data_IF_139017934278
#
_entry.id   IF_139017934278
#
_cell.length_a   1.000
_cell.length_b   1.000
_cell.length_c   1.000
_cell.angle_alpha   90.00
_cell.angle_beta   90.00
_cell.angle_gamma   90.00
#
_symmetry.space_group_name_H-M   'P 1'
#
loop_
_entity.id
_entity.type
_entity.pdbx_description
1 polymer ?
#
# COMPACT_ATOMS: atom_id res chain seq x y z
N UNK A 1 47.54 11.94 -43.33
CA UNK A 1 49.42 10.99 -42.75
C UNK A 1 49.67 10.41 -43.96
N UNK A 2 50.97 10.66 -44.85
CA UNK A 2 51.10 9.65 -45.83
C UNK A 2 52.13 8.84 -45.26
N UNK A 3 52.01 7.72 -46.19
CA UNK A 3 52.63 6.61 -45.55
C UNK A 3 54.03 6.87 -45.89
N UNK A 4 54.86 7.67 -46.68
CA UNK A 4 55.91 8.45 -47.37
C UNK A 4 57.04 7.84 -46.36
N UNK A 5 56.86 7.94 -45.05
CA UNK A 5 58.01 7.99 -44.10
C UNK A 5 58.34 6.77 -43.76
N UNK A 6 57.29 5.76 -44.30
CA UNK A 6 57.83 4.19 -43.65
C UNK A 6 58.38 3.82 -44.82
N UNK A 7 59.45 2.53 -44.62
CA UNK A 7 60.23 1.68 -45.58
C UNK A 7 59.18 1.24 -46.01
N UNK A 8 59.13 0.40 -47.84
CA UNK A 8 58.05 -0.19 -48.34
C UNK A 8 57.97 -1.71 -47.73
N UNK A 9 58.42 -2.60 -46.88
CA UNK A 9 58.52 -3.67 -46.25
C UNK A 9 57.48 -3.41 -44.83
N UNK A 10 57.65 -2.27 -44.39
CA UNK A 10 56.42 -2.08 -43.10
C UNK A 10 55.24 -1.93 -43.26
N UNK A 11 55.16 -0.88 -44.47
CA UNK A 11 53.74 -0.91 -45.00
C UNK A 11 53.20 -2.25 -45.84
N UNK A 12 53.95 -3.16 -46.54
CA UNK A 12 53.33 -4.25 -46.82
C UNK A 12 53.30 -5.03 -45.11
N UNK A 13 54.37 -5.54 -44.32
CA UNK A 13 53.37 -5.68 -43.05
C UNK A 13 52.15 -5.16 -42.16
N UNK A 14 52.12 -4.08 -42.40
CA UNK A 14 51.02 -3.26 -42.22
C UNK A 14 49.62 -3.38 -42.79
N UNK A 15 49.54 -3.43 -44.15
CA UNK A 15 48.72 -3.97 -45.40
C UNK A 15 48.29 -5.41 -45.04
N UNK A 16 49.35 -6.35 -44.84
CA UNK A 16 49.24 -8.18 -44.25
C UNK A 16 48.11 -7.83 -42.70
N UNK A 17 49.08 -7.32 -41.90
CA UNK A 17 48.37 -7.13 -40.77
C UNK A 17 46.64 -6.50 -40.53
N UNK A 18 46.47 -5.89 -41.23
CA UNK A 18 45.30 -5.01 -41.56
C UNK A 18 44.27 -6.08 -42.43
N UNK A 19 44.41 -6.65 -42.99
CA UNK A 19 43.82 -7.83 -44.00
C UNK A 19 43.47 -8.85 -43.52
N UNK A 20 44.29 -9.32 -42.52
CA UNK A 20 44.07 -10.50 -41.02
C UNK A 20 43.23 -10.04 -40.49
N UNK A 21 43.39 -9.07 -40.30
CA UNK A 21 42.52 -8.07 -39.08
C UNK A 21 40.73 -8.55 -39.58
N UNK A 22 41.36 -7.69 -40.45
CA UNK A 22 39.67 -7.79 -41.81
C UNK A 22 39.24 -9.30 -41.93
N UNK A 23 39.89 -10.58 -41.84
CA UNK A 23 39.56 -11.47 -42.58
C UNK A 23 39.04 -12.18 -41.10
N UNK A 24 39.90 -12.12 -40.34
CA UNK A 24 39.57 -12.83 -39.04
C UNK A 24 38.45 -12.78 -37.98
N UNK A 25 37.41 -13.47 -38.06
CA UNK A 25 35.70 -13.52 -37.21
C UNK A 25 36.05 -12.20 -36.25
N UNK A 26 36.76 -13.24 -35.13
CA UNK A 26 36.67 -11.99 -33.74
C UNK A 26 37.52 -10.90 -33.54
N UNK A 27 38.25 -10.01 -34.92
CA UNK A 27 38.79 -9.22 -34.64
C UNK A 27 38.27 -7.90 -35.90
N UNK A 28 36.92 -8.93 -37.05
CA UNK A 28 36.51 -8.03 -37.79
C UNK A 28 35.64 -6.84 -37.50
N UNK A 29 35.10 -7.30 -36.39
CA UNK A 29 33.64 -6.41 -36.05
C UNK A 29 34.61 -5.11 -34.97
N UNK A 30 35.29 -5.47 -34.47
CA UNK A 30 36.14 -4.41 -34.09
C UNK A 30 36.67 -3.67 -34.80
N UNK A 31 37.64 -4.25 -35.95
CA UNK A 31 38.29 -3.38 -36.50
C UNK A 31 37.48 -2.57 -37.53
N UNK A 32 36.24 -3.01 -37.76
CA UNK A 32 34.65 -2.59 -39.13
C UNK A 32 34.77 -1.02 -38.12
N UNK A 33 34.26 -1.42 -36.50
CA UNK A 33 34.47 -0.41 -35.53
C UNK A 33 35.40 0.95 -35.54
N UNK A 34 36.31 0.68 -35.54
CA UNK A 34 37.20 1.88 -35.67
C UNK A 34 37.64 2.11 -37.01
N UNK A 35 37.47 1.66 -38.15
CA UNK A 35 36.86 2.34 -39.35
C UNK A 35 36.27 3.21 -39.80
N UNK A 36 34.99 2.60 -38.78
CA UNK A 36 34.00 3.89 -39.32
C UNK A 36 34.04 4.83 -38.51
N UNK A 37 34.76 4.53 -37.05
CA UNK A 37 34.81 5.91 -36.11
C UNK A 37 35.90 7.02 -36.77
N UNK A 38 36.80 6.54 -37.58
CA UNK A 38 37.98 7.04 -38.25
C UNK A 38 36.83 7.99 -39.84
N UNK A 39 36.40 6.84 -40.34
CA UNK A 39 35.46 7.30 -41.43
C UNK A 39 34.25 7.23 -41.31
N UNK A 40 33.63 8.12 -40.88
CA UNK A 40 31.90 7.94 -40.35
C UNK A 40 30.95 7.69 -41.44
N UNK A 41 31.31 8.60 -42.82
CA UNK A 41 30.61 8.80 -44.09
C UNK A 41 30.83 7.05 -44.41
N UNK A 42 31.37 5.85 -44.36
CA UNK A 42 31.59 4.16 -44.94
C UNK A 42 30.38 3.93 -44.20
N UNK A 43 29.58 3.62 -45.34
CA UNK A 43 27.93 2.71 -44.70
C UNK A 43 28.97 1.05 -44.29
N UNK A 44 28.45 0.52 -43.28
CA UNK A 44 28.99 -0.86 -43.03
C UNK A 44 28.02 -1.26 -42.43
N UNK A 45 26.78 -2.28 -43.30
CA UNK A 45 25.73 -2.67 -43.31
C UNK A 45 25.54 -3.02 -41.86
N UNK A 46 26.67 -4.07 -41.79
CA UNK A 46 26.80 -4.96 -40.68
C UNK A 46 26.64 -4.25 -39.52
N UNK A 47 27.56 -3.06 -39.01
CA UNK A 47 27.16 -2.23 -37.95
C UNK A 47 26.07 -1.32 -37.89
N UNK A 48 25.82 -1.16 -39.21
CA UNK A 48 24.87 0.14 -39.00
C UNK A 48 23.12 -0.87 -38.72
N UNK A 49 22.78 -1.66 -39.10
CA UNK A 49 22.25 -2.88 -38.69
C UNK A 49 21.47 -3.04 -37.42
N UNK A 50 23.07 -3.78 -36.86
CA UNK A 50 23.08 -3.77 -35.37
C UNK A 50 22.73 -2.34 -34.05
N UNK A 51 23.12 -1.40 -34.67
CA UNK A 51 23.11 -0.01 -34.15
C UNK A 51 21.65 0.07 -34.19
N UNK A 52 21.36 -0.14 -35.31
CA UNK A 52 19.95 0.53 -35.71
C UNK A 52 18.94 -0.90 -35.17
N UNK A 53 19.12 -1.89 -35.21
CA UNK A 53 18.28 -2.78 -34.24
C UNK A 53 18.44 -2.50 -32.93
N UNK A 54 19.53 -2.60 -32.06
CA UNK A 54 20.11 -2.29 -30.86
C UNK A 54 18.98 -0.94 -30.45
N UNK A 55 18.97 0.03 -30.97
CA UNK A 55 18.26 1.35 -30.95
C UNK A 55 16.80 1.18 -31.07
N UNK A 56 16.04 0.13 -31.56
CA UNK A 56 14.63 0.19 -31.95
C UNK A 56 14.49 -0.94 -30.72
N UNK A 57 15.01 -1.42 -30.40
CA UNK A 57 15.49 -2.72 -29.06
C UNK A 57 15.02 -1.97 -27.88
N UNK A 58 16.34 -1.05 -27.50
CA UNK A 58 16.05 -0.53 -26.50
C UNK A 58 15.39 0.61 -26.11
N UNK A 59 15.02 2.01 -27.61
CA UNK A 59 13.08 1.98 -27.29
C UNK A 59 12.29 1.52 -27.24
N UNK A 60 11.30 0.44 -27.74
CA UNK A 60 10.66 -0.18 -27.46
C UNK A 60 10.31 -0.90 -25.70
N UNK A 61 12.18 -1.40 -25.23
CA UNK A 61 12.10 -1.93 -23.82
C UNK A 61 11.47 -0.97 -22.66
N UNK A 62 12.33 0.50 -23.27
CA UNK A 62 11.83 1.90 -22.47
C UNK A 62 10.27 2.21 -22.41
N UNK A 63 9.65 1.52 -23.62
CA UNK A 63 8.73 2.28 -23.38
C UNK A 63 7.51 1.23 -23.09
N UNK A 64 8.14 -0.04 -23.04
CA UNK A 64 7.08 -1.16 -22.12
C UNK A 64 7.42 -0.57 -21.01
N UNK A 65 9.03 -0.47 -20.21
CA UNK A 65 9.12 -0.10 -18.94
C UNK A 65 8.30 0.99 -18.45
N UNK A 66 8.52 1.61 -19.07
CA UNK A 66 7.35 2.76 -18.82
C UNK A 66 5.90 2.62 -18.84
N UNK A 67 5.36 1.94 -19.59
CA UNK A 67 4.15 1.36 -19.63
C UNK A 67 3.67 0.98 -18.31
N UNK A 68 4.78 -0.31 -18.04
CA UNK A 68 4.51 -1.19 -16.64
C UNK A 68 4.38 -0.69 -15.66
N UNK A 69 5.54 0.57 -15.32
CA UNK A 69 5.60 1.59 -14.14
C UNK A 69 4.49 2.16 -14.08
N UNK A 70 3.60 2.76 -15.31
CA UNK A 70 1.99 3.42 -15.19
C UNK A 70 1.04 2.51 -14.50
N UNK A 71 1.24 1.30 -15.29
CA UNK A 71 0.18 0.27 -14.91
C UNK A 71 0.34 -0.34 -13.23
N UNK A 72 1.55 -0.71 -12.76
CA UNK A 72 1.52 -0.43 -11.41
C UNK A 72 1.24 0.33 -10.47
N UNK A 73 1.94 1.75 -11.07
CA UNK A 73 0.88 2.76 -10.52
C UNK A 73 -0.35 2.63 -10.24
N UNK A 74 -1.18 2.78 -11.12
CA UNK A 74 -2.86 2.75 -11.60
C UNK A 74 -3.01 1.50 -10.25
N UNK A 75 -2.52 0.18 -10.78
CA UNK A 75 -3.05 -0.69 -9.82
C UNK A 75 -2.74 -0.57 -8.34
N UNK A 76 -1.71 0.04 -8.02
CA UNK A 76 -1.54 0.53 -6.37
C UNK A 76 -2.81 1.29 -5.96
N UNK A 77 -2.86 2.52 -6.85
CA UNK A 77 -3.67 2.80 -6.63
C UNK A 77 -5.26 2.36 -6.66
N UNK A 78 -5.97 1.78 -7.57
CA UNK A 78 -7.36 1.25 -7.74
C UNK A 78 -7.37 0.31 -6.34
N UNK A 79 -6.31 -0.55 -6.19
CA UNK A 79 -6.31 -1.23 -5.07
C UNK A 79 -6.72 -0.61 -3.38
N UNK A 80 -5.64 0.84 -3.31
CA UNK A 80 -6.02 1.32 -2.47
C UNK A 80 -7.60 1.92 -2.43
N UNK A 81 -7.86 2.40 -3.44
CA UNK A 81 -9.13 2.68 -3.77
C UNK A 81 -10.44 1.71 -3.26
N UNK A 82 -9.57 0.40 -3.85
CA UNK A 82 -11.13 -0.54 -3.51
C UNK A 82 -10.99 -0.95 -1.77
N UNK A 83 -9.80 -0.78 -1.48
CA UNK A 83 -9.68 -0.91 0.28
C UNK A 83 -10.30 -0.09 1.30
N UNK A 84 -10.53 1.35 0.72
CA UNK A 84 -10.71 2.47 0.78
C UNK A 84 -12.65 2.38 0.72
N UNK A 85 -13.04 2.11 -0.21
CA UNK A 85 -14.58 1.42 -0.32
C UNK A 85 -14.59 0.09 0.58
N UNK A 86 -13.76 -0.56 0.85
CA UNK A 86 -14.27 -1.64 1.98
C UNK A 86 -14.54 -1.30 3.05
N UNK A 87 -13.39 -0.35 3.39
CA UNK A 87 -14.15 0.07 4.75
C UNK A 87 -15.40 0.89 4.42
N UNK A 88 -15.58 1.58 3.77
CA UNK A 88 -17.21 2.45 3.76
C UNK A 88 -17.91 1.51 3.74
N UNK A 89 -17.98 0.75 3.35
CA UNK A 89 -18.91 -0.53 2.60
C UNK A 89 -19.61 -1.64 4.39
N UNK A 90 -18.28 -1.32 4.83
CA UNK A 90 -18.26 -2.28 6.30
C UNK A 90 -18.96 -1.34 7.58
N UNK A 91 -18.81 -0.15 6.68
CA UNK A 91 -19.59 1.00 8.07
C UNK A 91 -18.31 1.57 9.02
N UNK A 92 -17.09 0.94 8.83
CA UNK A 92 -16.31 1.12 10.01
C UNK A 92 -15.67 2.71 9.82
N UNK A 93 -15.70 3.31 8.39
CA UNK A 93 -15.93 4.98 8.29
C UNK A 93 -16.80 5.19 7.36
N UNK A 94 -17.20 6.83 8.54
CA UNK A 94 -18.23 7.18 8.04
C UNK A 94 -18.39 8.50 6.84
N UNK A 95 -17.02 9.16 7.50
CA UNK A 95 -16.65 10.55 6.32
C UNK A 95 -15.17 9.87 5.79
N UNK A 96 -14.71 10.99 4.44
CA UNK A 96 -13.72 10.72 3.92
C UNK A 96 -12.27 11.24 4.77
N UNK A 97 -12.46 12.00 5.68
CA UNK A 97 -11.67 12.73 6.62
C UNK A 97 -11.55 11.60 7.81
N UNK A 98 -12.26 10.64 7.88
CA UNK A 98 -11.24 9.72 8.89
C UNK A 98 -10.46 8.28 7.98
N UNK A 99 -10.91 8.17 6.79
CA UNK A 99 -9.91 7.69 5.64
C UNK A 99 -8.56 8.34 6.36
N UNK A 100 -8.28 9.56 6.23
CA UNK A 100 -6.75 9.86 6.35
C UNK A 100 -6.30 9.93 7.66
N UNK A 101 -7.43 10.02 8.69
CA UNK A 101 -6.75 9.82 9.98
C UNK A 101 -6.40 8.13 10.14
N UNK A 102 -7.07 7.07 9.25
CA UNK A 102 -7.01 6.09 9.16
C UNK A 102 -5.46 5.78 8.93
N UNK A 103 -5.52 6.32 7.39
CA UNK A 103 -3.96 6.06 6.89
C UNK A 103 -2.50 6.77 7.52
N UNK A 104 -3.21 7.80 8.57
CA UNK A 104 -1.80 8.53 9.11
C UNK A 104 -1.65 7.54 10.51
N UNK A 105 -2.69 6.67 10.62
CA UNK A 105 -2.40 6.04 12.40
C UNK A 105 -1.86 4.72 11.65
N UNK A 106 -2.36 4.35 10.40
CA UNK A 106 -1.17 3.20 9.83
C UNK A 106 -0.06 3.21 10.03
N UNK A 107 0.73 4.62 9.33
CA UNK A 107 2.10 4.77 9.03
C UNK A 107 2.37 4.99 10.60
N UNK A 108 1.83 5.66 11.58
CA UNK A 108 2.43 5.85 13.04
C UNK A 108 2.71 4.55 14.01
N UNK A 109 1.58 4.08 13.60
CA UNK A 109 1.69 2.59 14.20
C UNK A 109 2.33 1.36 13.49
N UNK A 110 2.34 1.49 12.30
CA UNK A 110 3.31 0.22 11.62
C UNK A 110 2.37 -0.47 11.40
N UNK A 111 0.53 -0.22 11.05
CA UNK A 111 -0.46 -0.93 10.87
C UNK A 111 -0.18 -1.40 9.27
N UNK A 112 -0.29 -2.16 8.80
CA UNK A 112 -0.12 -2.73 7.01
C UNK A 112 -1.29 -3.09 6.72
N UNK A 113 -2.86 -2.90 7.70
CA UNK A 113 -3.89 -3.47 7.06
C UNK A 113 -4.71 -2.83 7.61
N UNK A 114 -5.61 -1.81 6.43
CA UNK A 114 -6.94 -0.88 6.55
C UNK A 114 -7.32 -1.41 7.19
N UNK A 115 -7.97 -2.34 7.58
CA UNK A 115 -9.58 -2.70 8.59
C UNK A 115 -9.26 -2.73 9.95
N UNK A 116 -7.83 -3.53 10.00
CA UNK A 116 -7.70 -3.28 11.73
C UNK A 116 -6.91 -1.88 11.83
N UNK A 117 -6.74 -1.03 10.95
CA UNK A 117 -6.15 0.64 11.61
C UNK A 117 -7.25 0.75 11.85
N UNK A 118 -8.70 0.92 10.72
CA UNK A 118 -10.36 1.38 11.03
C UNK A 118 -10.58 0.77 12.09
N UNK A 119 -10.39 -0.29 12.73
CA UNK A 119 -11.35 -1.08 13.93
C UNK A 119 -10.20 0.20 15.30
N UNK A 120 -9.33 0.35 15.32
CA UNK A 120 -8.15 0.76 15.87
C UNK A 120 -8.43 2.02 16.21
N UNK A 121 -8.52 2.73 15.37
CA UNK A 121 -9.09 4.50 15.01
C UNK A 121 -10.38 4.47 15.74
N UNK A 122 -11.41 3.65 15.62
CA UNK A 122 -13.08 3.70 15.91
C UNK A 122 -12.97 3.23 17.62
N UNK A 123 -11.64 2.00 18.40
CA UNK A 123 -11.78 1.67 19.45
C UNK A 123 -10.80 3.21 19.74
N UNK A 124 -10.29 4.25 19.67
CA UNK A 124 -9.80 5.34 19.93
C UNK A 124 -10.94 6.24 20.53
N UNK A 125 -11.23 6.17 19.11
CA UNK A 125 -12.97 7.62 18.93
C UNK A 125 -13.93 6.86 20.72
N UNK A 126 -14.08 5.84 20.50
CA UNK A 126 -15.10 5.00 21.80
C UNK A 126 -14.37 5.40 23.02
N UNK A 127 -13.17 5.05 23.62
CA UNK A 127 -12.85 5.22 24.78
C UNK A 127 -12.22 6.95 24.73
N UNK A 128 -12.23 7.56 23.66
CA UNK A 128 -11.97 9.24 24.27
C UNK A 128 -13.51 9.34 24.41
N UNK A 129 -14.77 9.20 23.61
CA UNK A 129 -15.82 9.80 24.62
C UNK A 129 -15.94 9.86 26.11
N UNK A 130 -15.88 10.67 26.91
CA UNK A 130 -15.80 10.45 27.95
C UNK A 130 -17.06 9.63 28.19
N UNK A 131 -17.12 8.20 28.78
CA UNK A 131 -18.27 7.39 29.49
C UNK A 131 -18.70 8.46 30.40
N UNK A 132 -20.12 8.47 29.73
CA UNK A 132 -21.19 9.66 30.65
C UNK A 132 -20.76 8.93 32.18
N UNK A 133 -20.39 10.03 32.93
CA UNK A 133 -20.95 9.59 34.84
C UNK A 133 -22.07 9.53 34.61
N UNK A 134 -22.75 9.08 34.00
CA UNK A 134 -23.90 8.22 34.48
C UNK A 134 -24.02 7.30 35.32
N UNK A 135 -23.68 8.08 36.74
CA UNK A 135 -23.67 7.19 38.54
C UNK A 135 -25.09 6.01 37.67
N UNK A 136 -24.87 4.60 37.75
CA UNK A 136 -25.96 3.84 37.96
C UNK A 136 -26.40 4.44 39.20
N UNK A 137 -27.67 4.89 39.02
CA UNK A 137 -28.21 4.51 40.60
C UNK A 137 -28.28 3.32 41.77
N UNK A 138 -27.37 3.26 42.93
CA UNK A 138 -27.06 1.96 43.00
C UNK A 138 -28.59 1.44 43.62
N UNK A 139 -28.56 0.03 43.05
CA UNK A 139 -29.48 -0.51 43.02
C UNK A 139 -30.39 -0.41 44.60
N UNK A 140 -29.70 0.55 45.77
CA UNK A 140 -30.53 0.74 47.02
C UNK A 140 -31.12 2.06 46.84
N UNK A 141 -31.10 2.48 46.03
CA UNK A 141 -31.63 4.20 46.05
C UNK A 141 -33.52 3.50 45.18
N UNK A 142 -33.31 2.11 44.96
CA UNK A 142 -34.74 1.70 44.60
C UNK A 142 -35.93 0.97 46.12
N UNK A 143 -34.89 0.88 46.96
CA UNK A 143 -35.76 0.38 48.15
C UNK A 143 -35.55 1.73 49.32
N UNK A 144 -36.33 1.58 50.01
CA UNK A 144 -36.97 2.83 50.71
C UNK A 144 -36.31 2.02 52.22
N UNK A 145 -35.46 2.61 52.17
CA UNK A 145 -34.55 1.55 53.62
C UNK A 145 -35.23 2.43 54.56
N UNK A 146 -35.34 4.11 54.96
CA UNK A 146 -35.72 4.73 55.90
C UNK A 146 -36.21 4.25 56.76
N UNK A 147 -37.42 3.41 56.04
CA UNK A 147 -38.14 2.74 57.48
C UNK A 147 -37.25 1.43 57.86
N UNK A 148 -36.36 0.78 57.51
CA UNK A 148 -35.68 0.00 58.17
C UNK A 148 -34.54 0.16 59.05
N UNK A 149 -34.55 1.46 59.15
CA UNK A 149 -33.73 2.40 60.42
C UNK A 149 -34.50 2.32 61.44
N UNK A 150 -35.93 2.50 61.23
CA UNK A 150 -36.15 3.17 62.25
C UNK A 150 -37.10 1.90 62.99
N UNK A 151 -37.33 0.68 62.26
CA UNK A 151 -37.80 -0.51 63.48
C UNK A 151 -37.71 -1.72 61.70
N UNK A 152 -36.69 -2.03 61.67
CA UNK A 152 -36.08 -3.17 61.02
C UNK A 152 -36.91 -4.16 60.80
N UNK A 153 -37.67 -4.86 61.73
CA UNK A 153 -38.86 -6.47 61.81
C UNK A 153 -39.98 -5.78 61.67
N UNK A 154 -40.30 -4.55 61.86
CA UNK A 154 -42.01 -4.44 60.95
C UNK A 154 -41.31 -3.57 59.31
N UNK A 155 -40.25 -3.68 59.00
CA UNK A 155 -40.41 -3.17 57.76
C UNK A 155 -40.36 -4.16 56.98
N UNK A 156 -39.73 -5.46 57.44
CA UNK A 156 -39.36 -6.41 56.48
C UNK A 156 -40.71 -7.64 56.72
N UNK A 157 -41.80 -6.71 57.82
CA UNK A 157 -42.94 -7.73 57.83
C UNK A 157 -43.62 -7.00 56.67
N UNK A 158 -43.90 -5.49 56.65
CA UNK A 158 -44.67 -4.90 55.60
C UNK A 158 -44.13 -5.02 54.24
N UNK A 159 -42.93 -5.41 54.30
CA UNK A 159 -42.28 -5.54 52.21
C UNK A 159 -42.41 -7.11 52.11
N UNK A 160 -42.52 -8.59 52.71
CA UNK A 160 -43.12 -9.28 52.73
C UNK A 160 -44.62 -9.47 52.36
N UNK A 161 -45.14 -8.77 52.99
CA UNK A 161 -46.75 -8.76 53.00
C UNK A 161 -47.36 -8.02 51.53
N UNK A 162 -46.19 -7.07 50.82
CA UNK A 162 -46.43 -6.16 49.39
C UNK A 162 -45.98 -7.56 48.56
N UNK A 163 -44.87 -8.16 49.10
CA UNK A 163 -44.42 -9.07 47.92
C UNK A 163 -45.20 -10.42 47.52
N UNK A 164 -45.93 -10.54 48.94
CA UNK A 164 -47.29 -11.75 48.75
C UNK A 164 -48.26 -11.22 48.32
N UNK A 165 -48.29 -9.95 48.33
CA UNK A 165 -49.85 -8.95 47.92
C UNK A 165 -49.59 -8.74 45.57
N UNK A 166 -48.44 -9.05 45.68
CA UNK A 166 -47.94 -8.90 44.10
C UNK A 166 -48.10 -10.13 43.53
N UNK A 167 -47.98 -11.00 44.08
CA UNK A 167 -47.67 -12.78 43.99
C UNK A 167 -49.29 -13.02 43.47
N UNK A 168 -50.03 -12.48 44.72
CA UNK A 168 -51.43 -12.81 44.65
C UNK A 168 -52.53 -11.68 43.76
N UNK A 169 -51.74 -10.61 42.91
CA UNK A 169 -52.72 -10.41 41.96
C UNK A 169 -51.65 -10.04 40.57
N UNK A 170 -51.69 -10.74 40.17
CA UNK A 170 -51.08 -10.79 38.95
C UNK A 170 -51.17 -10.04 37.85
N UNK A 171 -50.97 -8.78 37.80
CA UNK A 171 -51.48 -7.24 36.66
C UNK A 171 -50.53 -8.18 35.71
N UNK A 172 -50.72 -8.92 34.89
CA UNK A 172 -49.96 -9.47 33.52
C UNK A 172 -49.76 -7.60 33.26
N UNK A 173 -48.39 -7.20 32.75
CA UNK A 173 -48.31 -6.50 31.77
C UNK A 173 -48.71 -6.91 30.82
N UNK A 174 -50.29 -5.96 29.88
CA UNK A 174 -50.46 -6.07 28.96
C UNK A 174 -49.20 -5.34 27.62
N UNK A 175 -48.69 -5.62 27.41
CA UNK A 175 -47.47 -5.18 26.02
C UNK A 175 -46.61 -4.63 26.26
N UNK A 176 -45.35 -5.40 25.54
CA UNK A 176 -44.11 -5.04 24.94
C UNK A 176 -43.80 -6.55 24.99
#
# INVERSE_FOLDING_TARGET
MSLENLSFEARDELAALAQQLAEHPETRKQFLKMTKQLKPELTIPELDIEEYTNKAVSSAEKRVQELESRLRERDAVEELERRRMSLMKKGLIQDESDIQNVEKLMLERGITNHETAAEYHQWMKQAAVPTSSSYNPSPMNKFDLSNYWKNPQTAARNEAFKALNDLRKPTKPIGL
#
